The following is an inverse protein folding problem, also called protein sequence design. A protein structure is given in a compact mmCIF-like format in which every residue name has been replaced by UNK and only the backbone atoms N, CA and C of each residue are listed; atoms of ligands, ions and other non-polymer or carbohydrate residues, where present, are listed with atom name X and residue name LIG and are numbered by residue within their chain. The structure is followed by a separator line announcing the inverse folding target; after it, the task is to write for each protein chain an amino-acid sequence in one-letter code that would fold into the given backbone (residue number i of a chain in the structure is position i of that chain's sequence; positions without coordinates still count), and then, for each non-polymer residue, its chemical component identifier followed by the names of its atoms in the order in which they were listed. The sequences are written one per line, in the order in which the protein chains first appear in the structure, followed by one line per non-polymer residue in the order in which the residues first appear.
data_IF_341551217854
#
_entry.id   IF_341551217854
#
_cell.length_a   1.000
_cell.length_b   1.000
_cell.length_c   1.000
_cell.angle_alpha   90.00
_cell.angle_beta   90.00
_cell.angle_gamma   90.00
#
_symmetry.space_group_name_H-M   'P 1'
#
loop_
_entity.id
_entity.type
_entity.pdbx_description
1 polymer ?
#
# COMPACT_ATOMS: atom_id res chain seq x y z
N UNK A 1 19.09 -7.66 -5.23
CA UNK A 1 17.84 -7.29 -5.46
C UNK A 1 17.42 -6.52 -4.03
N UNK A 2 16.73 -5.47 -3.73
CA UNK A 2 16.44 -4.99 -2.91
C UNK A 2 14.97 -4.96 -2.84
N UNK A 3 14.63 -5.97 -1.59
CA UNK A 3 13.20 -5.88 -1.08
C UNK A 3 12.37 -4.77 -0.11
N UNK A 4 11.20 -4.60 -0.19
CA UNK A 4 10.47 -3.96 1.10
C UNK A 4 9.55 -4.58 1.57
N UNK A 5 9.06 -4.21 3.19
CA UNK A 5 7.86 -4.91 3.77
C UNK A 5 6.99 -3.82 3.04
N UNK A 6 5.63 -4.20 2.63
CA UNK A 6 4.26 -4.28 2.31
C UNK A 6 3.63 -4.24 3.06
N UNK A 7 3.11 -3.35 4.41
CA UNK A 7 1.57 -3.62 5.18
C UNK A 7 0.53 -2.80 4.64
N UNK A 8 -0.24 -3.61 5.01
CA UNK A 8 -2.01 -3.51 4.50
C UNK A 8 -2.80 -3.85 5.13
N UNK A 9 -3.88 -3.32 5.41
CA UNK A 9 -5.34 -3.63 6.30
C UNK A 9 -6.32 -3.92 4.97
N UNK A 10 -6.81 -5.15 4.62
CA UNK A 10 -7.85 -5.86 4.22
C UNK A 10 -9.14 -4.95 4.77
N UNK A 11 -10.38 -4.29 3.29
CA UNK A 11 -11.12 -3.57 4.23
C UNK A 11 -10.87 -2.47 5.11
N UNK A 12 -9.79 -2.21 5.37
CA UNK A 12 -9.21 -1.14 6.43
C UNK A 12 -9.74 -1.26 8.14
N UNK A 13 -10.13 -2.42 8.20
CA UNK A 13 -10.27 -3.57 9.48
C UNK A 13 -9.74 -4.77 10.08
N UNK A 14 -9.40 -4.56 11.19
CA UNK A 14 -8.79 -5.82 11.64
C UNK A 14 -7.18 -5.53 11.42
N UNK A 15 -6.42 -6.95 11.57
CA UNK A 15 -4.70 -7.03 11.64
C UNK A 15 -4.11 -6.21 10.37
N UNK A 16 -2.58 -5.87 10.59
CA UNK A 16 -2.15 -5.56 9.50
C UNK A 16 -1.51 -7.06 8.96
N UNK A 17 -1.70 -6.82 7.60
CA UNK A 17 -0.81 -8.03 6.83
C UNK A 17 0.19 -7.65 6.13
N UNK A 18 1.43 -8.60 6.55
CA UNK A 18 2.43 -7.95 6.03
C UNK A 18 3.49 -8.86 5.23
N UNK A 19 4.46 -8.21 3.81
CA UNK A 19 4.35 -9.11 3.10
C UNK A 19 5.82 -8.32 2.62
N UNK A 20 7.03 -8.90 2.27
CA UNK A 20 8.30 -8.47 1.77
C UNK A 20 8.39 -8.91 0.08
N UNK A 21 8.64 -8.20 -0.54
CA UNK A 21 8.48 -8.11 -2.02
C UNK A 21 9.17 -7.15 -2.39
N UNK A 22 9.89 -7.08 -3.94
CA UNK A 22 10.80 -6.13 -4.31
C UNK A 22 9.78 -4.90 -4.59
N UNK A 23 10.75 -3.47 -4.60
CA UNK A 23 10.70 -2.51 -4.95
C UNK A 23 9.31 -2.08 -5.41
N UNK A 24 9.18 -2.53 -6.86
CA UNK A 24 8.54 -2.13 -7.97
C UNK A 24 7.13 -2.52 -7.73
N UNK A 25 6.84 -3.99 -7.06
CA UNK A 25 5.83 -4.82 -6.71
C UNK A 25 5.21 -4.17 -5.37
N UNK A 26 5.92 -3.75 -4.07
CA UNK A 26 5.17 -3.21 -3.19
C UNK A 26 5.05 -2.01 -3.82
N UNK A 27 5.64 -1.01 -4.70
CA UNK A 27 4.66 0.09 -4.65
C UNK A 27 3.24 0.01 -5.91
N UNK A 28 3.55 -0.87 -6.63
CA UNK A 28 1.95 -1.69 -7.50
C UNK A 28 1.32 -1.68 -6.56
N UNK A 29 1.10 -2.91 -5.37
CA UNK A 29 -0.03 -2.65 -4.74
C UNK A 29 -0.22 -2.14 -3.76
N UNK A 30 0.60 -1.23 -3.04
CA UNK A 30 0.56 -0.14 -2.70
C UNK A 30 -0.71 0.66 -3.05
N UNK A 31 -0.22 1.15 -4.45
CA UNK A 31 -1.33 1.72 -5.06
C UNK A 31 -2.49 1.42 -5.13
N UNK A 32 -2.59 0.16 -5.78
CA UNK A 32 -3.95 -0.69 -6.10
C UNK A 32 -4.69 -0.46 -4.48
N UNK A 33 -4.07 -0.87 -3.58
CA UNK A 33 -4.95 -1.85 -1.91
C UNK A 33 -5.16 -0.02 -1.29
N UNK A 34 -4.52 1.11 -1.31
CA UNK A 34 -4.69 2.79 -0.94
C UNK A 34 -6.00 2.78 -2.15
N UNK A 35 -6.28 2.59 -3.61
CA UNK A 35 -7.29 2.83 -4.09
C UNK A 35 -8.54 1.57 -4.04
N UNK A 36 -8.46 0.86 -3.51
CA UNK A 36 -9.72 0.19 -2.50
C UNK A 36 -9.77 0.73 -1.33
N UNK A 37 -9.25 1.70 -0.83
CA UNK A 37 -9.56 2.46 0.89
C UNK A 37 -9.07 1.91 1.47
N UNK A 38 -7.96 0.98 1.68
CA UNK A 38 -7.19 0.36 2.44
C UNK A 38 -6.00 0.99 3.24
N UNK A 39 -6.13 1.18 4.70
CA UNK A 39 -4.63 1.83 4.53
C UNK A 39 -3.46 0.45 4.85
N UNK A 40 -2.55 1.67 3.85
CA UNK A 40 -1.13 0.72 3.80
C UNK A 40 0.30 1.43 3.83
N UNK A 41 1.27 0.80 3.77
CA UNK A 41 2.55 1.03 4.81
C UNK A 41 3.66 0.59 3.43
N UNK A 42 4.54 1.16 3.35
CA UNK A 42 5.58 0.62 2.42
C UNK A 42 7.37 1.17 3.72
N UNK A 43 7.67 -0.47 4.01
CA UNK A 43 8.79 -0.05 4.86
C UNK A 43 8.27 0.89 6.21
N UNK A 44 6.84 0.89 6.75
CA UNK A 44 6.49 1.20 8.10
C UNK A 44 5.77 2.79 7.76
N UNK A 45 6.29 3.35 6.63
CA UNK A 45 5.89 5.10 6.22
C UNK A 45 4.17 4.65 5.30
N UNK A 46 3.66 5.27 5.67
CA UNK A 46 2.46 5.57 5.33
C UNK A 46 2.54 6.06 3.90
N UNK A 47 2.19 5.86 2.92
CA UNK A 47 1.72 6.16 1.43
C UNK A 47 0.64 7.35 1.69
N UNK A 48 1.17 8.70 1.82
CA UNK A 48 0.48 9.26 0.98
C UNK A 48 -0.33 9.83 -0.64
N UNK A 49 -1.15 8.66 -0.49
CA UNK A 49 -1.85 8.62 -1.62
C UNK A 49 -2.52 10.26 -2.61
N UNK A 50 -1.63 10.48 -3.19
CA UNK A 50 -2.58 11.90 -4.01
C UNK A 50 -3.64 10.96 -4.52
N UNK A 51 -4.39 11.14 -4.07
CA UNK A 51 -5.58 10.81 -4.88
C UNK A 51 -6.17 12.18 -5.67
N UNK A 52 -6.01 11.44 -6.72
CA UNK A 52 -5.81 11.76 -8.00
C UNK A 52 -7.22 12.17 -8.09
N UNK A 53 -7.36 14.02 -7.56
CA UNK A 53 -8.15 14.68 -8.03
C UNK A 53 -8.62 14.43 -9.78
N UNK A 54 -9.18 13.76 -10.25
CA UNK A 54 -9.35 13.37 -11.30
C UNK A 54 -10.59 12.69 -11.56
N UNK A 55 -11.86 13.02 -11.23
CA UNK A 55 -13.04 12.77 -11.31
C UNK A 55 -14.11 13.88 -11.59
N UNK A 56 -13.59 14.26 -12.83
CA UNK A 56 -14.93 15.44 -13.67
C UNK A 56 -14.73 15.49 -14.67
#
# INVERSE_FOLDING_TARGET
MKTQELAYKPYGIGSWTYVTVSKDVAQALANEYSNYGWDVKIDGNAIETELALKAA
#
